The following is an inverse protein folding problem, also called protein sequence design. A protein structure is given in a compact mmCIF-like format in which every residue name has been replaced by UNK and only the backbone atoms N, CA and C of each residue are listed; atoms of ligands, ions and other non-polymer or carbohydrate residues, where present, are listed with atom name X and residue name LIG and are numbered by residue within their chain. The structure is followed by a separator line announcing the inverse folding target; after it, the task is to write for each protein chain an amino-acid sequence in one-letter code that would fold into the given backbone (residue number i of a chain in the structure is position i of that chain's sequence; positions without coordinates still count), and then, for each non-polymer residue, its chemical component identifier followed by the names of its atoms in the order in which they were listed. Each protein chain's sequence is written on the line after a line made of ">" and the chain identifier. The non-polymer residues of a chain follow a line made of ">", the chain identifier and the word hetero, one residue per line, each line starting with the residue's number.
data_IF_790011091832
#
_entry.id   IF_790011091832
#
_cell.length_a   1.000
_cell.length_b   1.000
_cell.length_c   1.000
_cell.angle_alpha   90.00
_cell.angle_beta   90.00
_cell.angle_gamma   90.00
#
_symmetry.space_group_name_H-M   'P 1'
#
loop_
_entity.id
_entity.type
_entity.pdbx_description
1 polymer ?
#
# COMPACT_ATOMS: atom_id res chain seq x y z
N UNK A 1 13.21 13.37 -19.95
CA UNK A 1 13.40 12.86 -18.63
C UNK A 1 13.53 11.59 -18.57
N UNK A 2 11.77 11.14 -19.22
CA UNK A 2 11.06 10.05 -18.76
C UNK A 2 12.33 8.71 -19.37
N UNK A 3 12.69 8.78 -20.32
CA UNK A 3 13.70 7.54 -20.82
C UNK A 3 14.62 7.37 -19.88
N UNK A 4 15.24 8.40 -18.99
CA UNK A 4 16.65 7.93 -17.89
C UNK A 4 16.12 7.41 -17.18
N UNK A 5 14.78 7.65 -15.99
CA UNK A 5 14.27 7.29 -15.30
C UNK A 5 13.79 5.68 -15.19
N UNK A 6 13.59 5.44 -16.77
CA UNK A 6 12.96 4.09 -17.14
C UNK A 6 14.29 3.39 -17.29
N UNK A 7 15.61 3.57 -17.78
CA UNK A 7 16.48 3.38 -18.08
C UNK A 7 17.44 2.60 -15.96
N UNK A 8 17.20 3.82 -15.68
CA UNK A 8 17.36 3.83 -14.22
C UNK A 8 16.48 2.53 -13.21
N UNK A 9 15.26 2.33 -13.41
CA UNK A 9 14.20 2.09 -12.68
C UNK A 9 15.17 0.07 -13.11
N UNK A 10 14.88 -0.12 -14.36
CA UNK A 10 15.51 -0.92 -15.20
C UNK A 10 16.76 -1.81 -14.76
N UNK A 11 17.73 -0.85 -14.45
CA UNK A 11 19.30 -1.31 -13.83
C UNK A 11 19.34 -1.48 -12.88
N UNK A 12 18.18 -0.54 -11.80
CA UNK A 12 18.06 -0.98 -10.40
C UNK A 12 17.14 -2.05 -10.24
N UNK A 13 15.97 -2.75 -10.29
CA UNK A 13 15.73 -3.87 -10.38
C UNK A 13 16.10 -5.19 -11.02
N UNK A 14 16.76 -4.73 -11.88
CA UNK A 14 17.73 -5.75 -12.45
C UNK A 14 19.33 -6.69 -11.04
N UNK A 15 19.49 -5.32 -10.99
CA UNK A 15 20.83 -5.74 -9.87
C UNK A 15 19.99 -6.27 -8.93
N UNK A 16 18.98 -5.24 -8.03
CA UNK A 16 18.63 -5.89 -6.70
C UNK A 16 18.26 -7.58 -6.90
N UNK A 17 17.78 -8.15 -8.48
CA UNK A 17 17.31 -9.56 -8.53
C UNK A 17 18.63 -9.99 -8.42
N UNK A 18 19.67 -10.06 -8.71
CA UNK A 18 21.00 -10.86 -8.03
C UNK A 18 21.06 -11.26 -6.47
N UNK A 19 21.15 -12.49 -6.63
CA UNK A 19 21.58 -12.99 -4.96
C UNK A 19 22.65 -12.81 -4.18
N UNK A 20 23.75 -12.41 -4.99
CA UNK A 20 25.05 -11.85 -4.41
C UNK A 20 24.71 -10.10 -3.95
N UNK A 21 23.86 -9.55 -4.69
CA UNK A 21 23.23 -7.89 -4.23
C UNK A 21 22.36 -8.06 -2.94
N UNK A 22 21.75 -8.59 -3.52
CA UNK A 22 20.69 -9.09 -2.03
C UNK A 22 21.51 -9.75 -0.96
N UNK A 23 21.90 -10.90 -0.93
CA UNK A 23 23.12 -10.90 0.82
C UNK A 23 23.90 -10.10 1.21
N UNK A 24 24.60 -9.09 -0.02
CA UNK A 24 25.12 -7.97 0.73
C UNK A 24 24.48 -7.10 1.22
N UNK A 25 23.32 -6.53 0.46
CA UNK A 25 22.06 -5.74 1.20
C UNK A 25 21.80 -5.83 2.44
N UNK A 26 21.16 -7.22 2.70
CA UNK A 26 21.10 -8.28 3.61
C UNK A 26 21.88 -8.09 5.09
N UNK A 27 23.45 -7.86 4.54
CA UNK A 27 24.12 -8.08 5.40
C UNK A 27 24.88 -6.55 5.87
N UNK A 28 24.31 -5.56 5.03
CA UNK A 28 24.78 -3.91 5.18
C UNK A 28 23.91 -3.11 5.26
N UNK A 29 22.70 -3.62 4.65
CA UNK A 29 21.82 -2.22 4.23
C UNK A 29 20.05 -2.71 5.08
N UNK A 30 20.16 -3.44 6.19
CA UNK A 30 19.76 -2.56 7.36
C UNK A 30 19.33 -1.45 7.77
N UNK A 31 20.56 -0.81 8.27
CA UNK A 31 20.51 0.89 8.35
C UNK A 31 19.76 1.97 7.54
N UNK A 32 19.76 1.19 6.21
CA UNK A 32 18.95 1.80 5.35
C UNK A 32 17.57 1.35 4.91
N UNK A 33 17.47 0.45 5.14
CA UNK A 33 15.97 0.01 5.27
C UNK A 33 14.78 0.33 6.35
N UNK A 34 15.92 0.88 7.50
CA UNK A 34 15.06 1.62 8.39
C UNK A 34 14.35 2.75 8.36
N UNK A 35 14.69 3.77 6.85
CA UNK A 35 13.96 4.45 6.51
C UNK A 35 12.69 4.35 5.86
N UNK A 36 12.25 3.44 5.87
CA UNK A 36 11.53 2.98 4.81
C UNK A 36 10.16 1.61 5.62
N UNK A 37 11.05 0.78 6.19
CA UNK A 37 10.90 0.13 7.52
C UNK A 37 10.76 0.74 8.56
N UNK A 38 9.28 0.81 9.60
CA UNK A 38 9.55 1.57 10.70
C UNK A 38 10.10 0.39 11.32
N UNK A 39 9.69 -0.56 11.78
CA UNK A 39 10.80 -1.67 12.66
C UNK A 39 10.55 -3.39 12.57
N UNK A 40 11.72 -3.74 12.52
CA UNK A 40 11.90 -5.56 12.39
C UNK A 40 10.97 -6.35 13.11
N UNK A 41 10.20 -4.96 14.17
CA UNK A 41 9.34 -6.12 15.05
C UNK A 41 8.18 -5.38 15.24
N UNK A 42 7.03 -6.20 15.51
CA UNK A 42 5.73 -5.56 15.71
C UNK A 42 5.86 -4.79 16.86
N UNK A 43 6.28 -4.61 17.99
CA UNK A 43 6.43 -4.17 18.94
C UNK A 43 6.86 -2.45 18.28
N UNK A 44 8.00 -2.51 17.48
CA UNK A 44 8.87 -1.43 17.19
C UNK A 44 7.83 -0.45 16.03
N UNK A 45 6.69 -1.44 15.58
CA UNK A 45 5.98 -0.88 14.73
C UNK A 45 4.58 -0.26 15.29
N UNK A 46 4.16 -0.54 16.23
CA UNK A 46 3.22 -0.29 16.99
C UNK A 46 3.64 0.93 17.49
N UNK A 47 4.81 1.29 18.23
CA UNK A 47 5.47 2.15 18.85
C UNK A 47 6.03 3.86 17.75
N UNK A 48 5.65 3.19 16.29
CA UNK A 48 5.61 4.08 14.87
C UNK A 48 4.57 4.30 14.77
N UNK A 49 3.24 3.56 15.26
CA UNK A 49 2.07 4.41 14.69
C UNK A 49 1.33 4.90 16.64
N UNK A 50 1.95 4.89 17.34
CA UNK A 50 1.76 5.74 18.61
C UNK A 50 2.81 7.66 18.14
N UNK A 51 3.72 7.46 17.94
CA UNK A 51 4.48 8.57 17.24
C UNK A 51 3.78 8.89 15.94
N UNK A 52 3.11 8.46 15.28
CA UNK A 52 2.15 9.44 14.08
C UNK A 52 0.45 9.65 14.71
N UNK A 53 0.37 9.00 15.72
CA UNK A 53 -1.17 9.55 16.28
C UNK A 53 -0.73 10.70 17.01
N UNK A 54 0.13 10.91 17.50
CA UNK A 54 0.53 12.49 18.24
C UNK A 54 0.72 13.35 16.90
N UNK A 55 1.10 13.27 15.92
CA UNK A 55 1.00 14.44 15.02
C UNK A 55 -0.31 14.45 14.07
N UNK A 56 -1.26 13.99 14.87
CA UNK A 56 -2.56 13.47 13.44
C UNK A 56 -2.76 13.14 12.70
N UNK A 57 -1.75 11.83 12.56
CA UNK A 57 -1.80 11.34 11.49
C UNK A 57 -2.56 9.50 11.53
N UNK A 58 -2.85 9.19 11.29
CA UNK A 58 -3.55 7.82 11.42
C UNK A 58 -2.53 6.78 10.16
N UNK A 59 -2.49 4.92 11.24
CA UNK A 59 -2.18 4.30 10.66
C UNK A 59 -2.73 3.50 9.66
N UNK A 60 -1.91 2.34 9.00
CA UNK A 60 -2.34 1.19 8.50
C UNK A 60 -0.96 0.26 8.51
N UNK A 61 -0.65 -0.65 9.21
CA UNK A 61 0.21 -1.57 9.32
C UNK A 61 0.46 -2.56 8.36
N UNK A 62 1.52 -3.14 7.91
CA UNK A 62 1.75 -3.95 6.78
C UNK A 62 2.97 -4.68 7.34
N UNK A 63 2.35 -6.37 7.68
CA UNK A 63 3.60 -7.24 7.86
C UNK A 63 4.25 -7.99 6.74
N UNK A 64 5.74 -7.36 6.32
CA UNK A 64 5.80 -7.48 5.37
C UNK A 64 6.57 -8.92 4.87
N UNK A 65 6.23 -9.25 3.89
CA UNK A 65 6.15 -10.85 2.82
C UNK A 65 5.48 -10.91 1.76
N UNK A 66 5.68 -11.65 0.82
CA UNK A 66 5.12 -11.70 -0.19
C UNK A 66 5.50 -12.99 -0.90
N UNK A 67 4.64 -13.20 -1.83
CA UNK A 67 4.75 -14.81 -2.52
C UNK A 67 5.76 -16.26 -2.03
N UNK A 68 4.49 -16.65 -1.07
CA UNK A 68 5.41 -17.70 0.18
C UNK A 68 5.49 -18.70 -0.95
N UNK A 69 6.22 -20.03 -0.65
CA UNK A 69 6.79 -20.84 -1.08
C UNK A 69 5.96 -21.96 -0.75
N UNK A 70 5.15 -22.29 0.29
CA UNK A 70 4.78 -23.48 0.94
C UNK A 70 3.34 -22.91 1.70
N UNK A 71 2.50 -23.73 2.51
CA UNK A 71 1.17 -23.64 3.58
C UNK A 71 1.85 -23.03 4.30
N UNK A 72 3.42 -23.62 4.98
CA UNK A 72 3.87 -23.18 6.65
C UNK A 72 3.67 -21.65 6.73
N UNK A 73 4.29 -21.18 5.54
CA UNK A 73 4.61 -19.74 5.43
C UNK A 73 3.70 -19.13 5.73
N UNK A 74 2.20 -19.35 4.64
CA UNK A 74 1.30 -18.80 4.48
C UNK A 74 0.65 -18.65 5.84
N UNK A 75 0.42 -19.77 6.69
CA UNK A 75 0.01 -20.09 8.05
C UNK A 75 0.81 -18.63 9.21
N UNK A 76 1.59 -19.12 8.99
CA UNK A 76 2.73 -18.06 9.90
C UNK A 76 2.58 -16.76 9.50
N UNK A 77 2.73 -16.34 8.44
CA UNK A 77 2.38 -14.89 7.59
C UNK A 77 0.36 -14.93 8.78
N UNK A 78 -0.50 -15.61 8.13
CA UNK A 78 -1.60 -15.02 8.95
C UNK A 78 -1.57 -15.23 10.26
N UNK A 79 -0.81 -15.88 11.24
CA UNK A 79 -1.03 -15.80 12.52
C UNK A 79 -0.06 -14.85 13.11
N UNK A 80 0.94 -14.31 12.35
CA UNK A 80 1.30 -13.02 12.74
C UNK A 80 0.49 -11.73 12.10
N UNK A 81 -0.50 -11.77 11.61
CA UNK A 81 -1.67 -10.72 11.25
C UNK A 81 -2.66 -10.60 12.58
N UNK A 82 -2.52 -11.99 12.30
CA UNK A 82 -3.76 -12.16 13.97
C UNK A 82 -3.51 -11.35 15.29
N UNK A 83 -2.00 -12.53 15.85
CA UNK A 83 -1.27 -11.56 16.31
C UNK A 83 -1.25 -9.60 16.43
N UNK A 84 -1.11 -9.55 15.46
CA UNK A 84 -0.75 -7.87 15.42
C UNK A 84 -2.20 -7.22 15.40
N UNK A 85 -3.45 -7.66 14.96
CA UNK A 85 -5.22 -7.19 15.11
C UNK A 85 -5.19 -7.25 16.78
N UNK A 86 -4.93 -8.47 17.36
CA UNK A 86 -5.06 -8.79 19.01
C UNK A 86 -4.22 -7.32 19.36
N UNK A 87 -3.06 -7.53 19.36
CA UNK A 87 -2.25 -6.13 19.93
C UNK A 87 -2.98 -4.50 19.58
N UNK A 88 -3.59 -4.66 18.88
CA UNK A 88 -3.96 -3.22 17.93
C UNK A 88 -5.18 -3.14 18.89
N UNK A 89 -6.20 -4.37 19.16
CA UNK A 89 -7.11 -4.13 20.01
C UNK A 89 -6.85 -4.02 21.50
N UNK A 90 -6.25 -4.94 22.18
CA UNK A 90 -5.48 -4.75 23.44
C UNK A 90 -5.01 -3.38 23.79
N UNK A 91 -4.45 -2.17 22.71
CA UNK A 91 -3.59 -0.73 22.97
C UNK A 91 -5.15 0.45 22.55
N UNK A 92 -6.09 -0.49 22.28
CA UNK A 92 -7.20 0.79 21.40
C UNK A 92 -6.69 1.57 20.55
N UNK A 93 -5.64 0.97 19.85
CA UNK A 93 -5.20 1.80 18.73
C UNK A 93 -6.27 1.96 16.95
N UNK A 94 -6.16 3.25 16.35
CA UNK A 94 -6.49 3.32 15.79
C UNK A 94 -5.73 3.33 14.20
N UNK A 95 -5.74 2.03 14.09
CA UNK A 95 -4.99 1.67 12.84
C UNK A 95 -5.03 0.55 12.09
N UNK A 96 -5.25 0.76 10.74
CA UNK A 96 -5.70 -0.74 9.48
C UNK A 96 -4.90 -1.40 9.82
N UNK A 97 -5.31 -2.37 9.08
CA UNK A 97 -4.14 -3.78 8.41
C UNK A 97 -4.20 -3.63 6.53
N UNK A 98 -3.28 -3.36 6.47
CA UNK A 98 -2.84 -4.25 4.99
C UNK A 98 -2.41 -5.54 4.59
N UNK A 99 -2.77 -6.44 3.92
CA UNK A 99 -2.04 -7.51 3.58
C UNK A 99 -2.03 -7.95 2.10
N UNK A 100 -0.94 -8.98 1.95
CA UNK A 100 -1.10 -9.23 0.30
C UNK A 100 -1.84 -10.64 0.30
N UNK A 101 -2.72 -11.08 -0.84
CA UNK A 101 -3.04 -12.43 -0.90
C UNK A 101 -2.29 -13.72 -1.36
N UNK A 102 -0.96 -12.86 -2.06
CA UNK A 102 0.02 -14.16 -2.36
C UNK A 102 0.81 -14.13 -0.42
N UNK A 103 0.91 -13.57 0.41
CA UNK A 103 1.44 -13.81 1.57
C UNK A 103 1.16 -14.68 2.34
N UNK A 104 -0.48 -14.85 1.73
CA UNK A 104 -1.54 -15.81 2.08
C UNK A 104 -1.90 -17.13 1.63
N UNK A 105 -1.10 -17.19 0.49
CA UNK A 105 -1.24 -18.23 -0.15
C UNK A 105 -1.15 -18.70 -1.72
N UNK A 106 -2.27 -16.88 -2.07
CA UNK A 106 -2.75 -17.05 -3.38
C UNK A 106 -2.16 -17.66 -4.34
N UNK A 107 -1.02 -17.55 -4.71
CA UNK A 107 -0.10 -18.32 -6.21
C UNK A 107 0.02 -19.99 -5.33
N UNK A 108 -0.69 -20.73 -4.15
CA UNK A 108 -0.50 -22.29 -3.97
C UNK A 108 -1.99 -22.97 -3.80
N UNK A 109 -3.03 -22.11 -3.36
CA UNK A 109 -4.19 -22.31 -3.33
C UNK A 109 -5.51 -21.21 -3.03
N UNK A 110 -6.49 -20.80 -3.99
CA UNK A 110 -7.21 -19.53 -3.94
C UNK A 110 -7.94 -19.76 -2.65
N UNK A 111 -8.59 -21.11 -2.55
CA UNK A 111 -9.55 -21.20 -1.40
C UNK A 111 -8.51 -21.17 -0.06
N UNK A 112 -7.81 -21.76 0.18
CA UNK A 112 -6.95 -22.04 1.40
C UNK A 112 -6.49 -20.19 2.24
N UNK A 113 -6.37 -19.57 0.52
CA UNK A 113 -5.77 -18.37 0.41
C UNK A 113 -7.03 -17.37 1.36
N UNK A 114 -8.49 -17.74 0.67
CA UNK A 114 -10.21 -17.43 1.32
C UNK A 114 -9.91 -17.88 2.52
N UNK A 115 -9.62 -19.05 2.73
CA UNK A 115 -9.61 -19.33 4.71
C UNK A 115 -9.23 -18.51 5.19
N UNK A 116 -7.96 -18.12 4.91
CA UNK A 116 -6.67 -17.36 5.88
C UNK A 116 -7.53 -15.89 6.09
N UNK A 117 -7.71 -15.43 4.45
CA UNK A 117 -8.29 -14.00 4.74
C UNK A 117 -9.50 -13.64 5.48
N UNK A 118 -10.38 -14.85 5.31
CA UNK A 118 -11.42 -14.54 6.38
C UNK A 118 -11.18 -14.68 7.79
N UNK A 119 -10.38 -15.72 8.51
CA UNK A 119 -10.03 -15.25 9.69
C UNK A 119 -9.54 -14.26 10.08
N UNK A 120 -8.38 -13.73 9.00
CA UNK A 120 -7.95 -12.42 9.51
C UNK A 120 -9.42 -10.88 9.40
N UNK A 121 -10.17 -11.19 8.38
CA UNK A 121 -11.00 -10.31 8.55
C UNK A 121 -11.89 -10.04 9.21
N UNK A 122 -12.44 -11.52 10.36
CA UNK A 122 -12.58 -11.43 11.20
C UNK A 122 -12.62 -10.81 12.25
N UNK A 123 -11.04 -11.42 12.32
CA UNK A 123 -10.22 -11.00 13.74
C UNK A 123 -10.14 -9.18 13.48
N UNK A 124 -10.35 -9.10 12.37
CA UNK A 124 -10.24 -6.97 12.04
C UNK A 124 -11.54 -6.71 12.60
N UNK A 125 -12.99 -7.60 12.13
CA UNK A 125 -14.18 -6.93 12.84
C UNK A 125 -14.26 -6.83 14.36
N UNK A 126 -13.59 -8.06 15.20
CA UNK A 126 -13.31 -7.86 16.90
C UNK A 126 -12.34 -6.90 17.12
N UNK A 127 -11.37 -6.28 16.45
CA UNK A 127 -11.07 -5.52 16.68
C UNK A 127 -11.55 -4.30 16.22
N UNK A 128 -12.16 -3.86 16.19
CA UNK A 128 -12.82 -2.56 15.06
C UNK A 128 -12.11 -1.74 14.30
N UNK A 129 -11.49 -2.57 13.56
CA UNK A 129 -10.43 -1.78 12.73
C UNK A 129 -10.67 -2.24 10.94
N UNK A 130 -10.18 -1.82 9.82
CA UNK A 130 -10.26 -2.39 8.39
C UNK A 130 -8.90 -3.09 8.14
N UNK A 131 -9.38 -3.87 7.11
CA UNK A 131 -8.48 -4.69 6.71
C UNK A 131 -8.77 -4.17 4.87
N UNK A 132 -7.49 -3.91 4.69
CA UNK A 132 -6.72 -3.62 3.08
C UNK A 132 -6.31 -4.86 2.51
N UNK A 133 -7.25 -5.45 1.28
CA UNK A 133 -5.76 -6.39 0.40
C UNK A 133 -5.85 -5.39 -0.23
N UNK A 134 -4.10 -5.72 -0.59
CA UNK A 134 -3.63 -4.81 -1.37
C UNK A 134 -3.33 -5.48 -2.81
N UNK A 135 -3.21 -4.51 -3.94
CA UNK A 135 -3.34 -5.21 -4.93
C UNK A 135 -1.82 -5.44 -5.67
N UNK A 136 -1.73 -6.64 -6.00
CA UNK A 136 -0.34 -7.08 -6.55
C UNK A 136 -0.44 -6.88 -8.04
N UNK A 137 1.05 -7.52 -8.87
CA UNK A 137 0.56 -7.63 -10.28
C UNK A 137 -0.62 -8.01 -11.00
N UNK A 138 -0.73 -7.46 -12.46
CA UNK A 138 -2.11 -8.04 -13.20
C UNK A 138 -2.49 -9.77 -13.32
N UNK A 139 -1.53 -10.55 -12.71
CA UNK A 139 -1.29 -11.89 -12.46
C UNK A 139 -2.50 -12.17 -11.48
N UNK A 140 -2.93 -11.22 -10.88
CA UNK A 140 -3.80 -12.08 -9.63
C UNK A 140 -4.76 -10.52 -9.37
N UNK A 141 -4.54 -9.95 -10.03
CA UNK A 141 -5.72 -8.54 -9.80
C UNK A 141 -7.38 -9.00 -10.22
N UNK A 142 -7.72 -10.40 -11.02
CA UNK A 142 -8.99 -10.52 -11.01
C UNK A 142 -9.43 -11.74 -9.77
N UNK A 143 -8.51 -12.63 -9.38
CA UNK A 143 -8.65 -13.47 -8.04
C UNK A 143 -8.34 -12.49 -7.08
N UNK A 144 -7.43 -11.40 -6.92
CA UNK A 144 -7.48 -10.57 -5.49
C UNK A 144 -9.49 -9.86 -5.23
N UNK A 145 -9.59 -9.43 -6.61
CA UNK A 145 -10.80 -8.89 -6.42
C UNK A 145 -12.04 -9.61 -6.09
N UNK A 146 -12.41 -10.88 -6.30
CA UNK A 146 -13.29 -12.14 -6.42
C UNK A 146 -12.89 -12.80 -5.20
N UNK A 147 -11.45 -12.23 -4.14
CA UNK A 147 -11.50 -12.86 -3.30
C UNK A 147 -12.14 -11.59 -2.12
N UNK A 148 -12.05 -10.41 -2.24
CA UNK A 148 -12.48 -8.93 -1.54
C UNK A 148 -14.26 -9.18 -1.60
N UNK A 149 -14.77 -9.61 -2.83
CA UNK A 149 -16.23 -9.71 -3.09
C UNK A 149 -17.03 -10.30 -2.23
N UNK A 150 -16.26 -11.83 -2.18
CA UNK A 150 -16.41 -13.17 -1.50
C UNK A 150 -16.70 -12.99 -0.19
N UNK A 151 -15.61 -11.98 0.53
CA UNK A 151 -15.48 -12.13 2.45
C UNK A 151 -16.83 -10.81 2.35
N UNK A 152 -17.04 -9.54 1.64
CA UNK A 152 -17.56 -8.98 1.66
C UNK A 152 -19.32 -9.76 1.42
N UNK A 153 -19.91 -10.78 0.69
CA UNK A 153 -20.42 -11.10 0.69
C UNK A 153 -20.72 -12.06 1.83
N UNK A 154 -19.69 -12.52 2.70
CA UNK A 154 -19.85 -13.06 3.99
C UNK A 154 -20.26 -12.08 5.29
N UNK A 155 -20.44 -10.69 4.63
CA UNK A 155 -21.06 -9.82 5.76
C UNK A 155 -19.59 -9.09 6.71
N UNK A 156 -18.31 -9.48 5.78
CA UNK A 156 -17.17 -8.49 6.30
C UNK A 156 -17.07 -7.12 5.84
N UNK A 157 -17.68 -6.59 6.40
CA UNK A 157 -17.71 -5.21 5.61
C UNK A 157 -16.83 -4.24 5.67
N UNK A 158 -15.59 -4.49 6.58
CA UNK A 158 -14.58 -3.48 6.79
C UNK A 158 -13.48 -3.65 6.26
N UNK A 159 -13.86 -4.73 4.58
CA UNK A 159 -12.65 -5.09 3.93
C UNK A 159 -12.90 -4.28 2.68
N UNK A 160 -11.55 -3.86 2.07
CA UNK A 160 -11.59 -3.29 0.71
C UNK A 160 -10.29 -3.53 0.16
N UNK A 161 -10.65 -2.77 -1.15
CA UNK A 161 -9.53 -3.43 -2.33
C UNK A 161 -8.47 -2.30 -2.71
N UNK A 162 -7.40 -2.25 -3.52
CA UNK A 162 -6.34 -1.17 -4.13
C UNK A 162 -6.58 -1.25 -5.49
N UNK A 163 -7.28 -0.48 -6.17
CA UNK A 163 -7.18 0.13 -7.65
C UNK A 163 -5.79 -0.05 -8.23
N UNK A 164 -5.61 0.42 -9.01
CA UNK A 164 -4.09 0.81 -9.65
C UNK A 164 -4.28 1.49 -10.78
N UNK A 165 -4.15 2.22 -11.33
CA UNK A 165 -4.55 3.42 -12.01
C UNK A 165 -3.57 3.28 -13.52
N UNK A 166 -2.84 2.67 -13.64
CA UNK A 166 -1.52 2.40 -14.52
C UNK A 166 -2.27 1.67 -15.89
N UNK A 167 -3.28 0.22 -15.33
CA UNK A 167 -4.11 -0.89 -15.52
C UNK A 167 -5.18 -0.04 -16.87
N UNK A 168 -5.23 -0.43 -17.58
CA UNK A 168 -6.40 0.14 -18.62
C UNK A 168 -7.44 -1.15 -18.51
N UNK A 169 -8.01 -1.88 -17.51
CA UNK A 169 -9.04 -2.12 -16.45
C UNK A 169 -9.85 -1.51 -15.45
N UNK A 170 -8.70 -0.33 -14.88
CA UNK A 170 -9.12 0.01 -13.95
C UNK A 170 -10.37 0.83 -13.02
N UNK A 171 -10.54 1.64 -14.70
CA UNK A 171 -11.63 2.04 -14.46
C UNK A 171 -12.80 1.68 -14.41
N UNK A 172 -13.36 0.27 -14.99
CA UNK A 172 -14.31 -0.44 -15.20
C UNK A 172 -14.23 -1.36 -13.85
N UNK A 173 -12.82 -1.62 -12.94
CA UNK A 173 -12.95 -2.17 -11.68
C UNK A 173 -13.80 -1.48 -10.67
N UNK A 174 -12.99 0.02 -10.80
CA UNK A 174 -13.03 1.06 -9.80
C UNK A 174 -14.90 1.15 -9.96
N UNK A 175 -15.11 1.05 -10.76
CA UNK A 175 -17.31 1.65 -10.90
C UNK A 175 -17.83 0.61 -10.82
N UNK A 176 -17.41 -0.84 -10.65
CA UNK A 176 -18.03 -2.04 -10.00
C UNK A 176 -17.75 -2.21 -8.42
N UNK A 177 -16.72 -1.73 -8.43
CA UNK A 177 -16.31 -1.59 -6.43
C UNK A 177 -17.10 -0.86 -6.03
N UNK A 178 -17.47 0.27 -6.67
CA UNK A 178 -18.12 1.85 -6.17
C UNK A 178 -19.39 1.31 -6.23
N UNK A 179 -19.97 0.54 -7.66
CA UNK A 179 -21.28 -0.14 -7.04
C UNK A 179 -21.78 -0.88 -5.87
N UNK A 180 -20.72 -1.81 -5.73
CA UNK A 180 -20.68 -3.22 -4.53
C UNK A 180 -20.07 -2.40 -3.22
N UNK A 181 -20.38 -1.33 -3.28
CA UNK A 181 -20.13 -0.15 -2.15
C UNK A 181 -18.47 -0.64 -1.26
N UNK A 182 -17.64 -1.39 -2.28
CA UNK A 182 -16.23 -1.60 -1.50
C UNK A 182 -15.46 -0.43 -1.39
N UNK A 183 -14.69 0.41 -0.48
CA UNK A 183 -14.24 1.15 0.00
C UNK A 183 -12.62 0.85 -0.98
N UNK A 184 -11.86 1.90 -1.71
CA UNK A 184 -10.71 1.55 -2.79
C UNK A 184 -9.78 3.11 -1.97
N UNK A 185 -8.30 1.91 -2.04
CA UNK A 185 -7.40 2.73 -2.32
C UNK A 185 -6.78 2.81 -3.41
N UNK A 186 -6.52 4.09 -3.87
CA UNK A 186 -5.85 4.57 -5.29
C UNK A 186 -4.62 4.34 -5.12
N UNK A 187 -3.95 3.66 -6.33
CA UNK A 187 -2.59 3.84 -6.30
C UNK A 187 -2.32 4.21 -7.78
N UNK A 188 -0.82 4.59 -7.99
CA UNK A 188 -0.62 4.19 -9.59
C UNK A 188 -0.16 3.34 -10.14
N UNK A 189 0.44 2.08 -9.00
CA UNK A 189 0.55 1.51 -9.48
C UNK A 189 2.33 0.79 -9.63
N UNK A 190 2.74 -0.38 -8.73
CA UNK A 190 3.64 -0.33 -8.41
C UNK A 190 4.93 -1.68 -9.34
N UNK A 191 4.08 -2.45 -10.00
CA UNK A 191 4.42 -3.73 -10.78
C UNK A 191 4.91 -2.97 -12.08
N UNK A 192 5.36 -3.86 -12.75
CA UNK A 192 6.18 -3.48 -14.68
C UNK A 192 5.22 -4.51 -15.30
N UNK A 193 4.64 -3.92 -16.27
CA UNK A 193 3.23 -4.38 -16.48
C UNK A 193 3.34 -3.90 -17.94
N UNK A 194 2.90 -4.79 -18.72
CA UNK A 194 3.21 -5.04 -20.53
C UNK A 194 2.12 -4.15 -20.68
N UNK A 195 2.50 -3.46 -22.30
CA UNK A 195 1.69 -2.62 -22.59
C UNK A 195 0.26 -2.22 -22.99
N UNK A 196 0.12 -3.49 -24.06
CA UNK A 196 -1.28 -3.99 -23.69
C UNK A 196 -2.36 -4.09 -22.82
N UNK A 197 -2.04 -4.37 -21.63
CA UNK A 197 -2.50 -4.33 -20.30
C UNK A 197 -2.41 -2.76 -19.31
N UNK A 198 -1.43 -2.04 -19.92
CA UNK A 198 -1.33 -0.79 -18.64
C UNK A 198 -0.66 0.50 -19.20
N UNK A 199 -0.26 1.33 -18.97
CA UNK A 199 -0.32 2.77 -19.11
C UNK A 199 1.15 2.63 -18.97
N UNK A 200 2.23 3.24 -19.77
CA UNK A 200 3.63 3.70 -19.79
C UNK A 200 3.70 4.51 -19.59
N UNK A 201 3.23 5.63 -20.25
CA UNK A 201 3.30 7.22 -20.17
C UNK A 201 2.80 7.82 -18.78
N UNK A 202 3.89 8.20 -18.11
CA UNK A 202 3.28 9.01 -16.49
C UNK A 202 2.39 9.75 -16.65
N UNK A 203 1.92 10.65 -17.90
CA UNK A 203 0.65 11.10 -18.26
C UNK A 203 -0.62 10.45 -18.63
N UNK A 204 -0.81 9.26 -18.78
CA UNK A 204 -2.04 8.51 -18.85
C UNK A 204 -1.93 7.48 -17.96
N UNK A 205 -0.86 7.72 -16.87
CA UNK A 205 -1.35 7.12 -15.84
C UNK A 205 -2.12 7.91 -14.59
N UNK A 206 -1.35 9.43 -14.43
CA UNK A 206 -1.91 10.23 -14.10
C UNK A 206 -2.88 10.76 -14.46
N UNK A 207 -3.55 10.66 -15.94
CA UNK A 207 -4.96 10.99 -16.42
C UNK A 207 -5.79 10.07 -16.36
N UNK A 208 -5.97 8.50 -16.18
CA UNK A 208 -5.99 7.43 -15.53
C UNK A 208 -6.70 8.06 -13.65
N UNK A 209 -5.30 8.09 -12.80
CA UNK A 209 -5.73 8.60 -11.60
C UNK A 209 -6.72 9.44 -11.64
N UNK A 210 -6.17 10.50 -11.83
CA UNK A 210 -7.37 11.77 -11.83
C UNK A 210 -8.87 11.31 -12.07
N UNK A 211 -9.38 10.62 -13.12
CA UNK A 211 -10.31 10.00 -14.03
C UNK A 211 -11.06 9.14 -12.85
N UNK A 212 -10.23 8.64 -12.06
CA UNK A 212 -11.13 7.58 -11.38
C UNK A 212 -11.04 8.24 -9.84
N UNK A 213 -9.82 8.78 -9.35
CA UNK A 213 -10.43 9.83 -7.88
C UNK A 213 -11.36 10.70 -8.19
N UNK A 214 -11.38 11.25 -9.57
CA UNK A 214 -12.61 12.47 -9.58
C UNK A 214 -14.31 11.54 -9.25
N UNK A 215 -14.28 10.42 -10.17
CA UNK A 215 -15.74 10.04 -10.01
C UNK A 215 -15.71 9.56 -8.44
N UNK A 216 -14.76 8.75 -7.86
CA UNK A 216 -14.87 8.47 -6.42
C UNK A 216 -15.35 9.83 -5.68
N UNK A 217 -15.25 10.96 -5.68
CA UNK A 217 -14.97 12.00 -5.03
C UNK A 217 -16.61 12.68 -5.43
N UNK A 218 -16.95 12.69 -6.68
CA UNK A 218 -18.63 13.27 -6.82
C UNK A 218 -19.03 12.26 -6.70
N UNK A 219 -19.39 11.06 -7.06
CA UNK A 219 -20.21 10.05 -6.10
C UNK A 219 -20.06 10.35 -4.55
N UNK A 220 -19.35 11.12 -3.79
CA UNK A 220 -19.12 11.41 -2.12
C UNK A 220 -18.68 9.82 -2.07
N UNK A 221 -18.05 8.93 -2.34
CA UNK A 221 -17.49 7.92 -2.18
C UNK A 221 -15.93 7.96 -1.21
N UNK A 222 -15.74 7.19 0.14
CA UNK A 222 -15.03 7.31 0.50
C UNK A 222 -13.99 6.78 0.04
N UNK A 223 -12.76 8.25 -0.29
CA UNK A 223 -11.65 7.33 -1.06
C UNK A 223 -10.59 7.73 -0.37
N UNK A 224 -9.66 6.83 -0.62
CA UNK A 224 -8.00 6.78 -0.18
C UNK A 224 -7.10 6.92 -0.94
N UNK A 225 -6.81 7.93 -1.37
CA UNK A 225 -5.59 8.67 -2.34
C UNK A 225 -4.25 8.24 -2.03
N UNK A 226 -4.06 7.20 -2.24
CA UNK A 226 -2.55 6.89 -2.06
C UNK A 226 -1.35 7.09 -3.04
N UNK A 227 -0.63 8.39 -2.71
CA UNK A 227 0.27 9.18 -3.68
C UNK A 227 1.36 9.92 -3.09
N UNK A 228 2.68 10.24 -3.45
CA UNK A 228 3.32 11.07 -3.21
C UNK A 228 3.94 12.04 -4.07
N UNK A 229 2.91 12.46 -4.99
CA UNK A 229 3.28 12.97 -6.20
C UNK A 229 2.72 14.68 -6.18
N UNK A 230 3.24 15.47 -5.48
CA UNK A 230 2.94 16.62 -5.96
C UNK A 230 1.18 17.51 -6.34
N UNK A 231 1.84 16.94 -8.08
CA UNK A 231 0.68 17.52 -8.90
C UNK A 231 -0.78 16.78 -8.37
N UNK A 232 -0.47 15.70 -8.30
CA UNK A 232 -1.67 14.68 -7.62
C UNK A 232 -2.48 15.28 -6.69
N UNK A 233 -1.51 15.74 -5.39
CA UNK A 233 -2.21 16.15 -4.04
C UNK A 233 -2.77 17.43 -3.98
N UNK A 234 -1.86 18.45 -5.43
CA UNK A 234 -2.71 19.46 -5.31
C UNK A 234 -3.68 19.48 -6.34
N UNK A 235 -3.78 18.29 -7.50
CA UNK A 235 -5.23 18.70 -8.13
C UNK A 235 -5.97 17.94 -7.33
N UNK A 236 -6.13 16.91 -6.29
CA UNK A 236 -7.35 16.35 -5.81
C UNK A 236 -7.58 17.80 -5.01
N UNK A 237 -6.39 18.29 -4.15
CA UNK A 237 -7.35 19.20 -3.08
C UNK A 237 -8.58 20.41 -3.92
N UNK A 238 -7.59 21.26 -5.07
CA UNK A 238 -8.26 21.70 -6.08
C UNK A 238 -9.58 21.32 -6.88
N UNK A 239 -9.67 20.26 -7.12
CA UNK A 239 -10.95 19.34 -7.38
C UNK A 239 -11.87 19.35 -6.71
N UNK A 240 -11.63 19.01 -5.09
CA UNK A 240 -12.35 18.75 -4.11
C UNK A 240 -13.30 19.99 -3.58
N UNK A 241 -12.44 21.32 -3.50
CA UNK A 241 -12.63 22.81 -2.97
C UNK A 241 -13.35 23.01 -4.17
N UNK A 242 -13.37 22.90 -5.81
CA UNK A 242 -14.21 23.29 -6.91
C UNK A 242 -15.55 22.78 -6.28
N UNK A 243 -15.52 21.69 -5.91
CA UNK A 243 -16.77 20.38 -6.22
C UNK A 243 -17.53 20.54 -4.92
N UNK A 244 -16.85 21.52 -3.85
CA UNK A 244 -17.90 21.57 -2.68
C UNK A 244 -17.49 20.17 -1.55
N UNK A 245 -16.73 19.72 -1.91
CA UNK A 245 -16.10 18.22 -1.35
C UNK A 245 -15.22 18.50 0.03
N UNK A 246 -15.65 18.08 0.90
CA UNK A 246 -15.73 18.22 2.26
C UNK A 246 -14.00 17.18 2.59
N UNK A 247 -13.20 18.15 3.03
CA UNK A 247 -12.11 17.43 3.61
C UNK A 247 -11.78 15.94 3.82
N UNK A 248 -12.69 15.57 4.97
CA UNK A 248 -13.40 14.11 5.60
C UNK A 248 -13.68 13.58 4.44
N UNK A 249 -14.15 13.52 3.53
CA UNK A 249 -14.40 12.93 2.53
C UNK A 249 -13.52 11.77 1.77
N UNK A 250 -12.51 12.47 1.77
CA UNK A 250 -11.69 11.62 1.33
C UNK A 250 -9.92 11.46 2.67
N UNK A 251 -9.27 10.78 1.90
CA UNK A 251 -7.84 10.60 3.19
C UNK A 251 -6.77 10.41 1.72
N UNK A 252 -5.46 11.27 2.73
CA UNK A 252 -4.48 10.82 1.65
C UNK A 252 -3.72 9.85 2.72
N UNK A 253 -3.00 8.95 1.63
CA UNK A 253 -1.98 8.36 2.13
C UNK A 253 -0.80 8.05 1.30
N UNK A 254 0.13 7.74 2.25
CA UNK A 254 1.68 7.91 2.09
C UNK A 254 2.87 6.53 3.00
N UNK A 255 3.80 6.44 2.00
CA UNK A 255 4.37 5.38 3.00
C UNK A 255 4.68 5.84 4.31
N UNK A 256 5.44 5.41 4.97
CA UNK A 256 6.49 5.74 6.22
C UNK A 256 7.41 6.03 5.25
N UNK A 257 8.51 7.01 5.91
CA UNK A 257 9.67 7.87 5.93
C UNK A 257 9.54 8.42 4.35
N UNK A 258 8.86 8.08 4.09
CA UNK A 258 8.63 9.49 2.67
C UNK A 258 7.81 10.39 3.15
N UNK A 259 8.05 11.40 2.54
CA UNK A 259 7.00 12.94 2.53
C UNK A 259 6.70 13.40 4.42
N UNK A 260 7.09 13.04 5.36
CA UNK A 260 6.99 13.18 6.70
C UNK A 260 6.42 14.72 6.61
N UNK A 261 7.22 15.12 5.51
CA UNK A 261 6.90 16.97 6.34
C UNK A 261 5.54 17.28 5.56
N UNK A 262 5.23 16.74 4.65
CA UNK A 262 3.89 16.95 3.71
C UNK A 262 2.98 16.10 4.36
N UNK A 263 2.77 15.22 4.97
CA UNK A 263 1.64 14.11 5.68
C UNK A 263 1.42 14.93 6.82
N UNK A 264 2.38 15.70 8.03
CA UNK A 264 2.31 16.50 9.13
C UNK A 264 1.53 17.86 8.53
N UNK A 265 2.34 18.18 7.55
CA UNK A 265 1.51 19.60 6.81
C UNK A 265 -0.23 19.63 6.50
N UNK A 266 -0.42 18.59 5.51
CA UNK A 266 -1.73 17.95 5.69
C UNK A 266 -2.44 17.85 6.60
N UNK A 267 -2.09 17.19 7.33
CA UNK A 267 -3.00 16.99 8.58
C UNK A 267 -3.16 18.08 9.56
N UNK A 268 -1.89 18.73 9.60
CA UNK A 268 -2.37 20.18 10.26
C UNK A 268 -3.39 21.19 9.56
N UNK A 269 -3.55 21.15 8.20
CA UNK A 269 -4.48 22.10 7.38
C UNK A 269 -6.04 20.83 7.59
N UNK A 270 -5.73 20.12 8.73
CA UNK A 270 -7.18 18.98 8.32
C UNK A 270 -7.73 18.24 7.28
N UNK A 271 -6.76 17.60 6.61
CA UNK A 271 -7.04 16.88 6.21
C UNK A 271 -7.01 15.06 7.06
N UNK A 272 -7.53 14.25 6.36
CA UNK A 272 -7.25 13.12 6.77
C UNK A 272 -5.91 12.38 6.48
N UNK A 273 -5.02 11.85 7.09
CA UNK A 273 -3.29 11.90 6.82
C UNK A 273 -3.59 10.15 7.14
N UNK A 274 -3.35 9.00 6.71
CA UNK A 274 -2.76 7.87 6.80
C UNK A 274 -1.30 7.49 6.33
N UNK A 275 -0.75 7.18 7.37
CA UNK A 275 0.59 6.35 7.19
C UNK A 275 0.48 4.74 6.61
N UNK A 276 1.53 4.82 5.54
CA UNK A 276 1.40 3.12 5.50
C UNK A 276 3.00 2.58 5.96
N UNK A 277 3.00 1.51 7.23
CA UNK A 277 3.82 1.76 8.28
C UNK A 277 4.31 -0.24 8.12
N UNK A 278 5.05 -0.01 7.17
CA UNK A 278 5.73 -1.56 7.00
C UNK A 278 6.50 -1.79 7.97
N UNK A 279 6.60 -3.21 8.55
CA UNK A 279 7.43 -4.13 9.42
C UNK A 279 7.68 -5.43 9.52
N UNK A 280 8.60 -6.10 10.13
CA UNK A 280 9.27 -7.47 9.91
C UNK A 280 10.58 -7.15 9.11
N UNK A 281 10.75 -8.78 8.92
CA UNK A 281 12.17 -8.74 8.54
C UNK A 281 12.88 -9.29 7.11
N UNK A 282 11.04 -9.56 6.35
CA UNK A 282 11.50 -9.35 4.86
C UNK A 282 11.38 -8.38 3.92
N UNK A 283 12.12 -7.03 4.15
CA UNK A 283 12.34 -5.88 3.79
C UNK A 283 12.77 -5.81 2.60
N UNK A 284 13.65 -6.76 2.33
CA UNK A 284 14.18 -6.63 0.70
C UNK A 284 13.50 -6.56 -0.14
N UNK A 285 12.04 -7.24 -0.94
CA UNK A 285 11.19 -6.88 -1.89
C UNK A 285 11.26 -5.62 -2.11
N UNK A 286 10.58 -5.10 -0.83
CA UNK A 286 9.82 -4.03 -0.66
C UNK A 286 10.66 -2.75 -0.56
N UNK A 287 11.82 -2.50 0.00
CA UNK A 287 13.13 -2.04 -0.40
C UNK A 287 13.85 -1.64 -1.73
N UNK A 288 13.72 -2.74 -2.41
CA UNK A 288 13.75 -2.34 -3.38
C UNK A 288 13.87 -1.55 -4.36
N UNK A 289 11.78 -1.89 -4.23
CA UNK A 289 10.55 -1.40 -5.27
C UNK A 289 10.77 -0.03 -5.08
N UNK A 290 11.51 0.73 -3.54
CA UNK A 290 11.30 1.88 -2.98
C UNK A 290 12.15 2.81 -3.42
N UNK A 291 13.20 1.72 -3.81
CA UNK A 291 14.78 2.99 -4.41
C UNK A 291 14.86 2.74 -6.11
N UNK A 292 13.88 1.89 -6.18
CA UNK A 292 13.40 2.14 -7.82
C UNK A 292 12.49 3.02 -8.07
N UNK A 293 11.54 3.34 -7.36
CA UNK A 293 10.67 4.39 -7.46
C UNK A 293 11.08 5.98 -8.42
N UNK A 294 12.23 6.57 -7.95
CA UNK A 294 13.27 7.63 -7.34
C UNK A 294 14.63 7.48 -7.58
N UNK A 295 15.55 8.08 -8.16
CA UNK A 295 16.82 8.26 -8.53
C UNK A 295 17.58 8.99 -7.37
N UNK A 296 16.45 10.16 -6.87
CA UNK A 296 16.60 10.92 -5.23
C UNK A 296 16.58 10.41 -4.11
N UNK A 297 16.38 8.56 -4.34
CA UNK A 297 16.27 8.06 -3.58
C UNK A 297 17.28 7.46 -3.26
N UNK A 298 18.53 7.55 -4.14
CA UNK A 298 19.63 6.41 -4.06
C UNK A 298 20.61 7.71 -3.77
N UNK A 299 20.44 9.33 -4.17
CA UNK A 299 21.57 10.17 -3.48
C UNK A 299 21.58 10.73 -2.40
N UNK A 300 20.26 10.50 -1.58
CA UNK A 300 19.85 10.23 -0.25
C UNK A 300 20.56 8.92 0.33
N UNK A 301 21.08 7.63 -0.01
CA UNK A 301 21.90 6.78 0.21
C UNK A 301 23.15 6.82 -0.02
N UNK A 302 23.64 7.51 -0.98
CA UNK A 302 25.36 7.56 -1.35
C UNK A 302 26.03 9.17 -0.52
N UNK A 303 25.17 9.79 -0.10
CA UNK A 303 24.96 10.99 0.91
C UNK A 303 25.49 10.04 2.28
N UNK A 304 24.52 9.29 2.97
CA UNK A 304 25.25 8.69 4.11
C UNK A 304 26.02 7.64 4.18
N UNK A 305 27.04 7.56 2.77
CA UNK A 305 28.37 6.63 3.19
C UNK A 305 29.48 7.81 3.42
N UNK A 306 29.69 8.67 3.33
CA UNK A 306 30.43 9.72 3.29
C UNK A 306 29.85 10.72 4.67
N UNK A 307 29.76 10.31 5.27
CA UNK A 307 29.69 10.74 6.77
C UNK A 307 29.79 9.72 7.96
#
# INVERSE_FOLDING_TARGET
>A
MDLWIRGYRRAMLGLAARDTVKRLSLRYGSRLAGRFVAAPTREGALDAVLKLKAKGIAATMDYLGESVGNWEEAAGSRDEILRLLQAISDRGLDAHVSVKPTQLGLGLDPEACCDNLRMIAAAAREAGTFLRIDMESSAYTQATLDLVRRLRAEGLDQVGAVVQACLRRSAGDADKLMEEKIRMRIVKGAYREPEDIAYQKNGEIIDSYRTIVGKLLDAGFETAVATHDDRLIRWVRTYAESHGIGRDSFEFQMLYGLRTAEQEKLAREGYRVRCYVPYGTEWYPYYTRRLAERPSHLWLVVRNFWK
#
